data_IF_361640696927
#
_entry.id   IF_361640696927
#
_cell.length_a   1.000
_cell.length_b   1.000
_cell.length_c   1.000
_cell.angle_alpha   90.00
_cell.angle_beta   90.00
_cell.angle_gamma   90.00
#
_symmetry.space_group_name_H-M   'P 1'
#
loop_
_entity.id
_entity.type
_entity.pdbx_description
1 polymer ?
#
# COMPACT_ATOMS: atom_id res chain seq x y z
N UNK A 1 -12.73 8.68 -4.63
CA UNK A 1 -11.40 7.83 -4.22
C UNK A 1 -10.19 7.72 -4.91
N UNK A 2 -10.52 7.39 -6.62
CA UNK A 2 -9.32 7.43 -7.44
C UNK A 2 -8.77 8.87 -7.40
N UNK A 3 -9.49 9.76 -7.86
CA UNK A 3 -9.28 11.33 -8.03
C UNK A 3 -8.73 11.45 -7.33
N UNK A 4 -9.27 11.48 -5.66
CA UNK A 4 -8.65 12.17 -4.65
C UNK A 4 -7.06 11.33 -4.22
N UNK A 5 -6.88 10.49 -4.69
CA UNK A 5 -5.81 9.58 -4.54
C UNK A 5 -4.55 9.93 -5.87
N UNK A 6 -5.16 10.60 -6.79
CA UNK A 6 -3.92 10.94 -8.02
C UNK A 6 -4.07 12.79 -7.63
N UNK A 7 -4.78 13.31 -7.09
CA UNK A 7 -4.39 14.75 -6.68
C UNK A 7 -3.69 15.04 -5.41
N UNK A 8 -3.67 13.86 -4.81
CA UNK A 8 -2.90 13.97 -3.34
C UNK A 8 -1.40 13.76 -3.69
N UNK A 9 -1.21 13.13 -4.90
CA UNK A 9 0.08 12.55 -5.60
C UNK A 9 0.59 13.77 -6.00
N UNK A 10 -0.28 14.53 -6.98
CA UNK A 10 -0.15 15.52 -7.43
C UNK A 10 -0.02 16.42 -7.41
N UNK A 11 -0.15 16.96 -5.73
CA UNK A 11 0.47 18.14 -5.09
C UNK A 11 1.76 17.95 -4.05
N UNK A 12 1.63 16.51 -3.41
CA UNK A 12 2.83 15.75 -3.33
C UNK A 12 4.25 16.10 -4.32
N UNK A 13 4.09 15.61 -5.69
CA UNK A 13 4.92 15.82 -6.26
C UNK A 13 5.25 17.29 -6.94
N UNK A 14 4.13 18.17 -6.67
CA UNK A 14 4.13 19.65 -7.14
C UNK A 14 5.27 20.07 -6.25
N UNK A 15 4.94 19.98 -4.88
CA UNK A 15 5.64 20.40 -3.38
C UNK A 15 7.65 20.09 -3.72
N UNK A 16 7.65 18.52 -4.01
CA UNK A 16 8.78 17.74 -3.92
C UNK A 16 9.60 18.58 -5.21
N UNK A 17 8.96 18.94 -6.13
CA UNK A 17 9.64 19.49 -7.71
C UNK A 17 9.75 20.77 -7.70
N UNK A 18 8.84 21.59 -6.72
CA UNK A 18 9.71 23.26 -6.03
C UNK A 18 10.53 23.34 -5.15
N UNK A 19 10.93 21.97 -4.35
CA UNK A 19 11.85 21.97 -3.53
C UNK A 19 12.79 21.66 -3.92
N UNK A 20 12.89 21.16 -4.96
CA UNK A 20 14.48 20.62 -6.01
C UNK A 20 14.92 21.94 -6.57
N UNK A 21 13.68 22.46 -7.13
CA UNK A 21 14.65 24.29 -7.80
C UNK A 21 15.12 24.89 -6.64
N UNK A 22 14.28 25.29 -5.61
CA UNK A 22 15.28 25.41 -4.57
C UNK A 22 16.21 25.51 -4.32
N UNK A 23 16.68 24.11 -4.14
CA UNK A 23 18.15 22.93 -4.18
C UNK A 23 19.19 23.69 -4.72
N UNK A 24 18.51 23.35 -6.36
CA UNK A 24 18.99 23.76 -7.28
C UNK A 24 19.81 25.48 -7.55
N UNK A 25 18.51 26.30 -7.16
CA UNK A 25 19.15 27.75 -7.27
C UNK A 25 19.94 28.09 -5.71
N UNK A 26 19.82 27.53 -4.37
CA UNK A 26 20.99 27.43 -3.36
C UNK A 26 22.28 26.97 -4.21
N UNK A 27 22.33 25.82 -4.94
CA UNK A 27 23.49 25.88 -5.65
C UNK A 27 24.36 26.56 -6.27
N UNK A 28 23.46 27.74 -6.85
CA UNK A 28 23.79 28.77 -7.70
C UNK A 28 24.28 29.79 -7.15
N UNK A 29 24.15 29.61 -5.98
CA UNK A 29 24.72 30.94 -5.05
C UNK A 29 26.02 30.47 -4.93
N UNK A 30 26.72 31.78 -4.25
CA UNK A 30 28.25 31.62 -4.46
C UNK A 30 28.57 31.02 -2.49
N UNK A 31 27.06 31.15 -1.99
CA UNK A 31 27.20 30.99 -0.24
C UNK A 31 27.57 29.45 0.19
N UNK A 32 28.89 29.41 0.46
CA UNK A 32 29.24 28.02 0.55
C UNK A 32 28.05 27.29 2.28
N UNK A 33 27.98 28.31 2.68
CA UNK A 33 26.92 28.08 3.91
C UNK A 33 25.63 27.69 3.71
N UNK A 34 25.41 27.92 2.61
CA UNK A 34 24.04 27.56 2.12
C UNK A 34 23.66 26.54 1.32
N UNK A 35 25.06 26.19 0.86
CA UNK A 35 25.07 24.60 0.00
C UNK A 35 25.04 23.49 1.01
N UNK A 36 25.78 23.98 2.10
CA UNK A 36 25.82 22.62 3.37
C UNK A 36 24.65 22.76 3.91
N UNK A 37 23.72 23.55 4.26
CA UNK A 37 22.42 23.40 4.80
C UNK A 37 21.60 22.68 3.72
N UNK A 38 21.56 23.54 2.62
CA UNK A 38 20.78 23.00 1.77
C UNK A 38 21.41 21.52 1.41
N UNK A 39 22.54 21.14 0.88
CA UNK A 39 22.64 20.12 0.83
C UNK A 39 22.41 19.02 1.51
N UNK A 40 22.16 19.12 3.11
CA UNK A 40 22.31 18.43 4.74
C UNK A 40 20.78 17.63 4.32
N UNK A 41 20.04 19.17 3.95
CA UNK A 41 18.46 18.83 4.16
C UNK A 41 17.91 17.68 2.80
N UNK A 42 18.60 17.96 1.28
CA UNK A 42 18.51 17.55 0.29
C UNK A 42 18.85 15.57 0.71
N UNK A 43 19.61 15.37 1.74
CA UNK A 43 19.88 13.96 2.03
C UNK A 43 18.69 13.46 2.58
N UNK A 44 18.47 14.08 3.75
CA UNK A 44 16.86 14.03 4.68
C UNK A 44 15.94 13.15 3.98
N UNK A 45 15.85 14.25 2.86
CA UNK A 45 14.57 14.08 2.15
C UNK A 45 14.77 13.12 0.87
N UNK A 46 15.48 12.85 0.51
CA UNK A 46 15.89 11.87 -0.50
C UNK A 46 15.97 10.17 0.25
N UNK A 47 16.63 10.47 1.65
CA UNK A 47 16.23 9.14 2.37
C UNK A 47 14.84 8.95 2.97
N UNK A 48 13.98 10.31 3.17
CA UNK A 48 12.63 9.82 3.33
C UNK A 48 12.11 9.51 1.91
N UNK A 49 12.37 10.28 0.82
CA UNK A 49 11.39 9.19 -0.20
C UNK A 49 11.77 7.71 -0.69
N UNK A 50 13.08 7.92 -0.48
CA UNK A 50 13.68 6.30 -0.19
C UNK A 50 12.65 5.06 0.36
N UNK A 51 12.39 5.67 1.97
CA UNK A 51 11.62 5.00 2.63
C UNK A 51 9.92 4.68 2.03
N UNK A 52 9.64 6.07 1.42
CA UNK A 52 8.56 6.00 1.16
C UNK A 52 8.35 5.27 0.11
N UNK A 53 9.51 5.38 -0.88
CA UNK A 53 9.18 4.88 -2.35
C UNK A 53 9.19 2.63 -1.48
N UNK A 54 10.29 2.28 -0.74
CA UNK A 54 10.28 1.06 -0.24
C UNK A 54 9.12 0.83 0.14
N UNK A 55 8.68 1.62 0.85
CA UNK A 55 6.92 1.52 1.65
C UNK A 55 6.25 1.02 0.49
N UNK A 56 5.83 1.62 -0.63
CA UNK A 56 4.93 1.70 -1.68
C UNK A 56 5.37 0.41 -2.68
N UNK A 57 6.72 -0.01 -2.53
CA UNK A 57 6.87 -1.20 -3.60
C UNK A 57 6.73 -2.18 -2.62
N UNK A 58 7.17 -2.11 -1.29
CA UNK A 58 6.57 -3.33 -0.83
C UNK A 58 4.80 -3.56 -0.81
N UNK A 59 4.57 -3.92 -1.72
CA UNK A 59 2.55 -4.63 -1.93
C UNK A 59 2.70 -4.99 -1.01
N UNK A 60 1.69 -4.38 0.07
CA UNK A 60 0.77 -4.80 0.97
C UNK A 60 0.23 -6.19 1.01
N UNK A 61 1.06 -7.17 1.69
CA UNK A 61 0.83 -8.79 1.51
C UNK A 61 0.07 -9.12 0.50
N UNK A 62 0.50 -10.00 -0.19
CA UNK A 62 0.04 -11.03 -0.99
C UNK A 62 -0.07 -12.20 0.07
N UNK A 63 -1.74 -12.36 -0.20
CA UNK A 63 -2.53 -13.76 0.30
C UNK A 63 -3.14 -14.43 -0.63
N UNK A 64 -2.67 -15.33 -0.93
CA UNK A 64 -3.31 -16.94 -1.76
C UNK A 64 -4.41 -17.71 -0.52
N UNK A 65 -5.59 -17.72 -0.55
CA UNK A 65 -6.31 -18.74 0.14
C UNK A 65 -7.86 -18.41 -0.68
N UNK A 66 -8.11 -19.70 -0.07
CA UNK A 66 -9.81 -20.27 -0.36
C UNK A 66 -10.43 -18.93 0.44
N UNK A 67 -11.27 -18.26 0.37
CA UNK A 67 -12.72 -17.19 1.00
C UNK A 67 -13.37 -18.54 1.72
N UNK A 68 -13.62 -18.19 3.05
CA UNK A 68 -14.41 -19.24 3.60
C UNK A 68 -15.69 -18.75 3.81
N UNK A 69 -15.35 -17.06 4.38
CA UNK A 69 -16.73 -16.31 4.88
C UNK A 69 -16.65 -15.02 4.72
N UNK A 70 -17.43 -14.53 4.05
CA UNK A 70 -17.84 -13.07 4.04
C UNK A 70 -19.19 -12.51 5.09
N UNK A 71 -18.49 -11.69 5.92
CA UNK A 71 -19.86 -10.89 7.25
C UNK A 71 -20.03 -9.42 6.80
N UNK A 72 -21.07 -9.37 6.61
CA UNK A 72 -21.42 -8.36 6.73
C UNK A 72 -21.08 -6.96 7.88
N UNK A 73 -20.80 -6.19 7.94
CA UNK A 73 -20.65 -4.80 8.92
C UNK A 73 -21.53 -4.82 9.43
N UNK A 74 -21.13 -4.60 10.83
CA UNK A 74 -22.16 -4.99 12.22
C UNK A 74 -22.54 -3.37 12.54
N UNK A 75 -22.91 -2.15 11.80
CA UNK A 75 -23.45 -0.80 12.70
C UNK A 75 -22.52 0.33 11.76
N UNK A 76 -22.51 1.11 12.74
CA UNK A 76 -21.74 3.16 11.95
C UNK A 76 -21.09 2.98 11.38
N UNK A 77 -20.01 2.66 11.52
CA UNK A 77 -18.20 2.73 11.19
C UNK A 77 -18.05 1.25 11.11
N UNK A 78 -18.73 0.33 9.92
CA UNK A 78 -18.71 -1.11 10.47
C UNK A 78 -17.69 -1.51 9.03
N UNK A 79 -16.37 -2.75 9.42
CA UNK A 79 -15.84 -3.10 7.64
C UNK A 79 -16.35 -4.36 7.50
N UNK A 80 -16.42 -4.86 6.45
CA UNK A 80 -16.84 -6.03 6.27
C UNK A 80 -15.60 -6.98 6.45
N UNK A 81 -15.80 -8.16 7.19
CA UNK A 81 -14.81 -9.09 7.60
C UNK A 81 -15.19 -10.37 6.73
N UNK A 82 -13.77 -10.87 6.06
CA UNK A 82 -13.78 -11.85 5.44
C UNK A 82 -12.69 -12.81 5.83
N UNK A 83 -12.96 -14.26 5.86
CA UNK A 83 -12.21 -15.33 6.38
C UNK A 83 -11.25 -15.99 5.02
N UNK A 84 -10.38 -15.88 5.27
CA UNK A 84 -9.08 -16.28 3.92
C UNK A 84 -8.38 -17.90 4.71
N UNK A 85 -8.71 -18.94 4.22
CA UNK A 85 -8.10 -20.14 4.69
C UNK A 85 -6.61 -20.24 3.61
N UNK A 86 -5.24 -20.03 4.35
CA UNK A 86 -3.83 -20.37 3.93
C UNK A 86 -3.41 -21.54 4.10
N UNK A 87 -3.48 -22.48 3.52
CA UNK A 87 -3.25 -23.86 3.82
C UNK A 87 -3.76 -24.03 5.16
N UNK A 88 -3.07 -24.46 6.14
CA UNK A 88 -3.58 -24.95 7.62
C UNK A 88 -4.29 -24.18 8.06
N UNK A 89 -3.69 -22.55 8.53
CA UNK A 89 -4.27 -21.62 9.03
C UNK A 89 -5.30 -20.83 8.19
N UNK A 90 -6.51 -19.85 9.07
CA UNK A 90 -7.19 -19.00 8.60
C UNK A 90 -7.19 -17.32 9.02
N UNK A 91 -6.66 -16.95 8.24
CA UNK A 91 -6.73 -15.36 8.77
C UNK A 91 -7.98 -14.35 8.61
N UNK A 92 -8.14 -13.75 9.25
CA UNK A 92 -8.91 -12.87 9.17
C UNK A 92 -8.85 -10.96 8.56
N UNK A 93 -9.71 -10.80 7.60
CA UNK A 93 -9.20 -9.53 6.95
C UNK A 93 -10.17 -8.70 7.00
N UNK A 94 -10.46 -7.13 6.80
CA UNK A 94 -11.47 -6.06 6.97
C UNK A 94 -11.17 -5.51 5.51
N UNK A 95 -12.72 -5.16 5.08
CA UNK A 95 -12.68 -4.05 4.25
C UNK A 95 -13.87 -3.01 4.76
N UNK A 96 -13.09 -1.66 4.45
CA UNK A 96 -14.37 -0.47 4.45
C UNK A 96 -15.63 -0.74 3.12
N UNK A 97 -15.05 -1.34 2.51
CA UNK A 97 -16.06 -1.18 1.34
C UNK A 97 -16.57 -2.88 0.94
N UNK A 98 -17.54 -2.87 0.01
CA UNK A 98 -18.57 -3.89 -0.31
C UNK A 98 -17.06 -4.88 -0.65
N UNK A 99 -17.50 -6.38 -0.62
CA UNK A 99 -16.68 -7.15 -1.02
C UNK A 99 -16.98 -8.39 -1.59
N UNK A 100 -16.95 -8.20 -3.09
CA UNK A 100 -17.43 -9.26 -3.93
C UNK A 100 -16.92 -10.70 -4.11
N UNK A 101 -16.49 -11.36 -3.23
CA UNK A 101 -15.74 -12.31 -2.96
C UNK A 101 -17.02 -13.34 -2.82
N UNK A 102 -16.91 -14.54 -3.78
CA UNK A 102 -17.70 -15.83 -3.26
C UNK A 102 -16.64 -16.93 -2.71
N UNK A 103 -17.90 -17.15 -1.37
CA UNK A 103 -17.53 -18.30 -0.81
C UNK A 103 -16.76 -19.60 -1.66
N UNK A 104 -16.08 -20.31 -0.91
CA UNK A 104 -15.31 -21.48 -2.18
C UNK A 104 -14.34 -21.53 -3.14
N UNK A 105 -14.43 -19.85 -3.87
CA UNK A 105 -13.46 -19.20 -4.67
C UNK A 105 -11.92 -19.38 -4.13
N UNK A 106 -10.90 -19.72 -4.70
CA UNK A 106 -9.55 -18.81 -4.72
C UNK A 106 -9.23 -17.02 -5.11
N UNK A 107 -8.71 -16.83 -4.05
CA UNK A 107 -8.44 -15.09 -4.49
C UNK A 107 -7.02 -14.98 -4.02
N UNK A 108 -6.04 -14.18 -4.89
CA UNK A 108 -5.15 -13.45 -4.04
C UNK A 108 -5.38 -12.00 -3.65
N UNK A 109 -5.30 -11.76 -2.33
CA UNK A 109 -5.62 -10.55 -1.87
C UNK A 109 -4.56 -9.67 -1.33
N UNK A 110 -4.30 -8.41 -1.67
CA UNK A 110 -3.61 -7.65 -0.89
C UNK A 110 -4.09 -7.61 0.20
N UNK A 111 -3.21 -6.90 1.34
CA UNK A 111 -3.71 -6.71 2.54
C UNK A 111 -2.74 -5.63 3.72
N UNK A 112 -3.11 -4.82 4.19
CA UNK A 112 -1.87 -4.30 5.14
C UNK A 112 -1.97 -5.02 6.45
N UNK A 113 -0.68 -5.72 6.69
CA UNK A 113 -0.24 -6.52 7.84
C UNK A 113 -1.03 -5.92 9.18
N UNK A 114 -0.50 -4.31 9.12
CA UNK A 114 -0.94 -3.88 10.58
C UNK A 114 -2.24 -3.61 10.57
N UNK A 115 -3.35 -3.32 10.27
CA UNK A 115 -4.70 -3.42 9.77
C UNK A 115 -5.93 -4.59 9.74
N UNK A 116 -5.15 -5.55 8.73
CA UNK A 116 -5.43 -6.80 7.99
C UNK A 116 -6.90 -5.78 7.09
N UNK A 117 -6.62 -4.58 6.38
CA UNK A 117 -7.58 -3.95 5.33
C UNK A 117 -7.24 -4.39 4.31
N UNK A 118 -8.08 -5.08 3.19
CA UNK A 118 -7.85 -5.70 2.16
C UNK A 118 -7.76 -4.37 1.20
N UNK A 119 -6.82 -4.15 0.47
CA UNK A 119 -6.56 -3.05 -0.83
C UNK A 119 -6.95 -3.52 -1.93
N UNK A 120 -6.95 -4.94 -2.42
CA UNK A 120 -7.21 -5.48 -3.32
C UNK A 120 -7.08 -6.69 -3.65
N UNK A 121 -7.93 -7.44 -4.26
CA UNK A 121 -8.65 -9.13 -4.28
C UNK A 121 -8.86 -9.17 -5.83
N UNK A 122 -8.34 -10.24 -6.46
CA UNK A 122 -8.28 -11.02 -7.23
C UNK A 122 -8.52 -12.25 -7.71
N UNK A 123 -9.78 -12.94 -8.08
CA UNK A 123 -10.06 -14.19 -8.31
C UNK A 123 -9.22 -15.39 -8.79
N UNK A 124 -8.60 -16.09 -8.66
CA UNK A 124 -7.61 -17.20 -9.47
C UNK A 124 -8.44 -18.27 -9.79
N UNK A 125 -8.26 -18.58 -10.91
CA UNK A 125 -8.33 -20.34 -11.27
C UNK A 125 -7.60 -21.10 -10.42
N UNK A 126 -8.35 -22.39 -9.90
CA UNK A 126 -7.48 -23.04 -8.98
C UNK A 126 -5.97 -23.98 -9.67
N UNK A 127 -5.60 -23.69 -11.78
CA UNK A 127 -4.98 -24.10 -11.65
C UNK A 127 -3.90 -23.70 -11.49
N UNK A 128 -3.49 -22.73 -10.77
CA UNK A 128 -2.12 -22.68 -10.05
C UNK A 128 -1.85 -23.86 -8.88
N UNK A 129 -1.23 -24.76 -9.15
CA UNK A 129 -0.55 -25.86 -8.71
C UNK A 129 -0.14 -25.28 -6.80
N UNK A 130 -1.12 -26.00 -6.51
CA UNK A 130 -1.01 -25.76 -4.60
C UNK A 130 0.39 -26.82 -4.02
N UNK A 131 1.26 -26.18 -5.08
CA UNK A 131 2.75 -26.76 -4.36
C UNK A 131 2.65 -27.34 -2.54
N UNK A 132 2.13 -28.11 -2.32
CA UNK A 132 2.17 -28.60 -0.51
C UNK A 132 3.14 -29.32 -0.63
N UNK A 133 4.25 -28.36 0.05
CA UNK A 133 5.82 -28.82 0.25
C UNK A 133 4.92 -29.36 1.93
N UNK A 134 5.26 -30.62 1.37
CA UNK A 134 4.94 -31.87 3.13
C UNK A 134 6.14 -31.73 3.78
#
# INVERSE_FOLDING_TARGET
MEKEKRNAILRIAAVVAVFAVMVFLAFYSKHIALKIVFGALAVVIGAFIVRIIISLKRKKFYIQGQCIAVQAPKGKFKKYSVFVKMGKATKKLYSAGEVKMKKGKFYGIYYEEKSNDIVKYEEIKPSMNITRKK
#
